data_IF_604553401233
#
_entry.id   IF_604553401233
#
_cell.length_a   1.000
_cell.length_b   1.000
_cell.length_c   1.000
_cell.angle_alpha   90.00
_cell.angle_beta   90.00
_cell.angle_gamma   90.00
#
_symmetry.space_group_name_H-M   'P 1'
#
loop_
_entity.id
_entity.type
_entity.pdbx_description
1 polymer ?
#
# COMPACT_ATOMS: atom_id res chain seq x y z
N UNK A 1 11.71 9.23 -9.71
CA UNK A 1 12.25 8.17 -8.61
C UNK A 1 13.56 8.12 -8.73
N UNK A 2 14.52 8.05 -7.75
CA UNK A 2 15.86 7.82 -7.59
C UNK A 2 15.63 6.47 -6.55
N UNK A 3 15.56 5.38 -7.07
CA UNK A 3 14.85 4.38 -6.73
C UNK A 3 16.08 2.68 -6.40
N UNK A 4 16.75 3.52 -5.88
CA UNK A 4 17.46 2.56 -4.52
C UNK A 4 17.00 1.86 -3.28
N UNK A 5 16.27 2.50 -2.90
CA UNK A 5 15.98 1.98 -1.36
C UNK A 5 14.74 1.81 -1.23
N UNK A 6 14.09 0.57 -0.31
CA UNK A 6 12.66 0.13 -0.06
C UNK A 6 12.58 0.77 0.64
N UNK A 7 11.52 1.51 0.91
CA UNK A 7 10.86 2.31 1.99
C UNK A 7 9.20 1.32 2.68
N UNK A 8 8.67 0.63 1.89
CA UNK A 8 7.68 -0.35 2.76
C UNK A 8 6.95 -1.36 1.82
N UNK A 9 6.36 -2.62 2.44
CA UNK A 9 5.93 -3.26 1.33
C UNK A 9 4.89 -3.45 1.61
N UNK A 10 3.50 -3.34 0.92
CA UNK A 10 2.39 -4.12 0.84
C UNK A 10 1.84 -5.22 0.86
N UNK A 11 2.79 -6.17 0.65
CA UNK A 11 2.99 -7.77 0.71
C UNK A 11 1.83 -8.50 -0.30
N UNK A 12 1.43 -10.13 -0.10
CA UNK A 12 1.42 -10.35 -1.34
C UNK A 12 -0.42 -10.47 -1.04
N UNK A 13 -1.15 -10.49 -2.13
CA UNK A 13 -2.40 -10.79 -2.33
C UNK A 13 -2.73 -12.25 -1.63
N UNK A 14 -3.91 -12.29 -0.85
CA UNK A 14 -4.32 -13.55 -0.18
C UNK A 14 -5.51 -14.01 -0.66
N UNK A 15 -6.45 -13.40 -2.06
CA UNK A 15 -7.50 -13.93 -2.21
C UNK A 15 -8.70 -12.60 -2.23
N UNK A 16 -8.04 -11.92 -0.64
CA UNK A 16 -9.86 -11.09 -0.51
C UNK A 16 -8.75 -9.55 -0.57
N UNK A 17 -7.53 -9.89 -0.04
CA UNK A 17 -6.64 -8.18 0.47
C UNK A 17 -5.32 -8.15 0.26
N UNK A 18 -4.65 -7.26 0.31
CA UNK A 18 -3.14 -7.67 0.82
C UNK A 18 -3.00 -7.17 2.26
N UNK A 19 -1.44 -8.19 2.80
CA UNK A 19 -1.30 -8.42 3.80
C UNK A 19 -1.13 -7.08 4.73
N UNK A 20 -0.50 -5.85 4.46
CA UNK A 20 -0.87 -4.83 4.99
C UNK A 20 -1.95 -3.87 4.81
N UNK A 21 -3.13 -4.15 4.22
CA UNK A 21 -4.20 -3.58 4.00
C UNK A 21 -5.34 -4.32 4.58
N UNK A 22 -5.69 -5.02 5.56
CA UNK A 22 -6.41 -5.32 6.04
C UNK A 22 -7.43 -5.32 6.15
N UNK A 23 -8.11 -4.12 5.82
CA UNK A 23 -9.22 -3.12 5.86
C UNK A 23 -9.62 -3.04 4.31
N UNK A 24 -9.04 -3.02 3.31
CA UNK A 24 -9.01 -3.41 1.78
C UNK A 24 -10.39 -4.57 1.36
N UNK A 25 -11.73 -4.43 2.52
CA UNK A 25 -12.56 -5.89 2.10
C UNK A 25 -13.32 -4.97 0.94
N UNK A 26 -13.60 -6.32 -0.32
CA UNK A 26 -14.44 -5.19 -1.14
C UNK A 26 -15.99 -5.78 -0.63
N UNK A 27 -16.99 -4.76 -0.67
CA UNK A 27 -18.11 -4.76 -0.05
C UNK A 27 -18.64 -4.29 -1.84
N UNK A 28 -20.39 -4.11 -1.67
CA UNK A 28 -21.15 -3.84 -2.23
C UNK A 28 -21.21 -2.45 -3.15
N UNK A 29 -19.99 -1.57 -2.83
CA UNK A 29 -19.96 -0.26 -3.60
C UNK A 29 -18.80 -0.10 -4.21
N UNK A 30 -17.71 -1.09 -3.70
CA UNK A 30 -16.23 -1.16 -4.03
C UNK A 30 -15.48 -2.34 -4.40
N UNK A 31 -14.91 -2.96 -5.24
CA UNK A 31 -14.20 -3.77 -5.66
C UNK A 31 -13.35 -4.05 -5.64
N UNK A 32 -12.10 -4.77 -5.09
CA UNK A 32 -10.79 -4.93 -5.73
C UNK A 32 -10.81 -6.38 -5.90
N UNK A 33 -9.61 -6.46 -7.05
CA UNK A 33 -8.78 -7.81 -7.59
C UNK A 33 -7.66 -7.49 -8.13
N UNK A 34 -6.75 -8.68 -8.33
CA UNK A 34 -5.53 -9.18 -8.63
C UNK A 34 -6.05 -9.77 -10.55
N UNK A 35 -5.89 -8.92 -11.47
CA UNK A 35 -6.56 -10.05 -12.58
C UNK A 35 -4.85 -10.12 -13.08
N UNK A 36 -4.86 -11.61 -12.83
CA UNK A 36 -3.76 -12.66 -13.86
C UNK A 36 -4.15 -13.40 -15.24
N UNK A 37 -3.35 -12.65 -15.90
CA UNK A 37 -3.88 -13.32 -17.56
C UNK A 37 -1.48 -13.86 -18.04
N UNK A 38 -1.92 -14.38 -19.17
CA UNK A 38 -0.55 -14.72 -19.94
C UNK A 38 0.31 -13.59 -20.14
N UNK A 39 -0.37 -12.17 -20.20
CA UNK A 39 0.46 -11.39 -20.47
C UNK A 39 1.27 -10.25 -19.53
N UNK A 40 -0.19 -10.45 -18.18
CA UNK A 40 -0.23 -9.01 -17.42
C UNK A 40 -0.56 -9.57 -16.18
N UNK A 41 0.15 -8.83 -14.73
CA UNK A 41 -0.71 -9.10 -13.46
C UNK A 41 -0.88 -7.81 -13.01
N UNK A 42 -2.00 -7.81 -12.83
CA UNK A 42 -2.42 -6.19 -12.23
C UNK A 42 -3.14 -5.88 -11.18
N UNK A 43 -2.86 -5.00 -10.38
CA UNK A 43 -3.75 -4.52 -8.96
C UNK A 43 -5.07 -3.54 -9.91
N UNK A 44 -6.42 -4.24 -9.66
CA UNK A 44 -7.65 -3.37 -10.20
C UNK A 44 -8.58 -2.80 -8.95
N UNK A 45 -9.03 -1.73 -8.79
CA UNK A 45 -10.57 -1.46 -8.50
C UNK A 45 -11.45 -1.10 -8.97
N UNK A 46 -12.77 -1.01 -8.83
CA UNK A 46 -13.68 -0.22 -9.48
C UNK A 46 -14.83 0.04 -7.94
N UNK A 47 -15.55 1.07 -8.72
CA UNK A 47 -16.50 2.00 -7.67
C UNK A 47 -17.38 1.71 -8.14
N UNK A 48 -18.74 0.61 -7.58
CA UNK A 48 -20.39 1.13 -8.64
C UNK A 48 -21.21 2.17 -8.30
N UNK A 49 -20.77 2.94 -7.08
CA UNK A 49 -21.35 4.56 -6.72
C UNK A 49 -20.57 5.37 -7.83
N UNK A 50 -21.62 5.87 -9.11
CA UNK A 50 -20.81 6.94 -9.83
C UNK A 50 -20.65 8.61 -9.69
N UNK A 51 -20.41 8.57 -8.59
CA UNK A 51 -20.60 9.67 -7.74
C UNK A 51 -19.32 10.06 -6.99
N UNK A 52 -18.63 8.95 -6.48
CA UNK A 52 -17.27 8.58 -6.22
C UNK A 52 -16.00 8.35 -6.74
N UNK A 53 -15.29 9.52 -6.69
CA UNK A 53 -14.04 9.90 -6.88
C UNK A 53 -12.80 9.54 -6.78
N UNK A 54 -11.81 8.56 -6.71
CA UNK A 54 -10.75 8.40 -5.95
C UNK A 54 -9.55 8.19 -7.01
N UNK A 55 -8.68 8.49 -6.26
CA UNK A 55 -7.03 8.40 -6.94
C UNK A 55 -6.08 7.94 -5.84
N UNK A 56 -4.72 7.04 -6.38
CA UNK A 56 -3.81 6.71 -5.63
C UNK A 56 -2.90 7.90 -6.33
N UNK A 57 -2.18 8.30 -5.08
CA UNK A 57 -0.92 8.99 -5.38
C UNK A 57 0.30 8.29 -4.92
N UNK A 58 1.18 7.98 -5.73
CA UNK A 58 2.78 7.44 -5.47
C UNK A 58 3.73 8.62 -5.44
N UNK A 59 4.11 9.07 -4.34
CA UNK A 59 5.76 9.65 -4.32
C UNK A 59 6.92 8.75 -3.94
N UNK A 60 8.21 9.44 -3.48
CA UNK A 60 9.35 8.57 -3.63
C UNK A 60 9.09 7.46 -2.19
N UNK A 61 8.19 8.07 -1.04
CA UNK A 61 8.51 7.37 0.02
C UNK A 61 7.12 6.74 0.73
N UNK A 62 6.24 7.29 0.30
CA UNK A 62 4.38 7.29 0.32
C UNK A 62 4.08 6.85 -0.70
N UNK A 63 2.50 6.09 -0.22
CA UNK A 63 1.84 6.11 -1.32
C UNK A 63 0.35 6.43 -0.56
N UNK A 64 -0.65 7.19 -1.54
CA UNK A 64 -1.62 7.92 -0.53
C UNK A 64 -2.84 7.72 -1.75
N UNK A 65 -3.99 7.48 -0.94
CA UNK A 65 -5.12 6.82 -1.87
C UNK A 65 -6.14 8.31 -1.03
N UNK A 66 -6.86 9.29 -2.28
CA UNK A 66 -7.51 10.21 -1.61
C UNK A 66 -9.37 9.66 -2.37
N UNK A 67 -9.99 9.98 -1.25
CA UNK A 67 -11.69 10.37 -2.24
C UNK A 67 -12.07 12.03 -2.31
N UNK A 68 -12.51 12.06 -3.30
CA UNK A 68 -13.09 13.69 -3.78
C UNK A 68 -14.31 14.10 -2.08
N UNK A 69 -14.04 14.81 -1.61
CA UNK A 69 -15.39 15.01 -0.84
C UNK A 69 -16.28 16.39 -1.43
N UNK A 70 -17.03 15.96 -2.32
CA UNK A 70 -18.20 16.78 -2.47
C UNK A 70 -18.74 18.12 -1.90
N UNK A 71 -18.63 18.15 -0.75
CA UNK A 71 -19.32 19.08 0.41
C UNK A 71 -18.00 20.16 0.48
N UNK A 72 -16.95 19.70 0.47
CA UNK A 72 -15.81 20.39 0.88
C UNK A 72 -15.61 20.85 -0.39
N UNK A 73 -15.71 20.05 -1.86
CA UNK A 73 -14.91 20.17 -2.71
C UNK A 73 -13.59 20.23 -2.67
N UNK A 74 -13.07 19.21 -2.00
CA UNK A 74 -11.63 18.64 -1.77
C UNK A 74 -11.03 17.73 -1.26
N UNK A 75 -9.92 16.93 -1.65
CA UNK A 75 -9.29 16.10 -1.58
C UNK A 75 -9.19 15.43 -0.51
N UNK A 76 -10.14 14.56 0.03
CA UNK A 76 -9.79 14.40 1.36
C UNK A 76 -8.65 12.59 1.34
N UNK A 77 -8.05 11.99 2.35
CA UNK A 77 -6.91 11.08 2.38
C UNK A 77 -7.43 10.15 2.94
N UNK A 78 -7.70 8.87 2.13
CA UNK A 78 -8.51 7.38 2.80
C UNK A 78 -7.67 6.91 3.20
N UNK A 79 -6.75 6.88 2.66
CA UNK A 79 -5.27 5.76 3.04
C UNK A 79 -3.71 6.69 3.12
N UNK A 80 -2.97 6.41 3.63
CA UNK A 80 -1.71 6.76 3.29
C UNK A 80 -0.62 5.70 3.89
N UNK A 81 0.46 4.97 2.85
CA UNK A 81 1.18 3.98 3.45
C UNK A 81 2.71 4.58 3.31
N UNK A 82 3.59 4.09 4.42
CA UNK A 82 3.05 3.25 4.96
C UNK A 82 1.88 3.48 5.90
N UNK A 83 1.81 3.08 6.98
CA UNK A 83 0.38 3.42 7.88
C UNK A 83 1.25 3.88 9.42
N UNK A 84 2.17 2.42 9.33
CA UNK A 84 2.78 2.82 11.06
C UNK A 84 4.44 2.39 11.24
N UNK A 85 5.18 2.28 12.34
CA UNK A 85 6.37 1.96 12.32
C UNK A 85 6.76 1.13 11.72
N UNK A 86 5.79 -0.24 11.55
CA UNK A 86 5.97 -1.62 11.67
C UNK A 86 6.30 -2.19 9.82
N UNK A 87 5.21 -0.89 9.51
CA UNK A 87 5.46 -1.10 7.79
C UNK A 87 6.59 -0.56 7.08
N UNK A 88 7.79 -0.14 7.79
CA UNK A 88 8.94 0.09 7.38
C UNK A 88 9.35 -1.05 7.08
N UNK A 89 10.48 -1.30 5.69
CA UNK A 89 10.95 -2.29 5.13
C UNK A 89 12.39 -2.29 5.65
N UNK A 90 12.71 -3.45 6.11
CA UNK A 90 13.56 -4.06 6.88
C UNK A 90 13.84 -3.92 8.25
N UNK A 91 12.84 -3.14 8.92
CA UNK A 91 12.93 -2.77 10.38
C UNK A 91 13.65 -4.02 11.38
N UNK A 92 13.12 -5.23 10.86
CA UNK A 92 13.31 -6.44 11.94
C UNK A 92 14.08 -7.17 10.61
N UNK A 93 14.77 -7.93 11.75
CA UNK A 93 15.64 -8.87 10.69
C UNK A 93 15.06 -10.23 10.65
N UNK A 94 15.67 -10.95 9.66
CA UNK A 94 15.19 -12.35 9.31
C UNK A 94 14.06 -13.21 10.61
N UNK A 95 13.38 -13.65 10.60
CA UNK A 95 12.50 -14.47 11.56
C UNK A 95 12.22 -13.57 12.87
N UNK A 96 12.30 -11.92 12.73
CA UNK A 96 11.67 -10.86 13.58
C UNK A 96 10.09 -10.49 13.48
N UNK A 97 9.68 -10.11 14.17
CA UNK A 97 8.18 -9.78 13.89
C UNK A 97 8.19 -8.31 14.49
N UNK A 98 7.84 -7.08 13.84
CA UNK A 98 7.02 -5.82 14.50
C UNK A 98 6.03 -6.03 14.85
N UNK A 99 5.57 -5.98 16.42
CA UNK A 99 4.48 -5.64 17.44
C UNK A 99 4.42 -4.14 17.88
N UNK A 100 3.24 -3.37 17.47
CA UNK A 100 3.11 -2.19 17.80
C UNK A 100 2.42 -2.71 19.31
N UNK A 101 2.85 -2.90 20.35
CA UNK A 101 2.58 -2.29 21.59
C UNK A 101 1.97 -1.28 21.79
N UNK A 102 0.94 -0.79 22.47
CA UNK A 102 0.04 0.48 22.90
C UNK A 102 1.36 1.30 23.74
N UNK A 103 2.56 0.84 24.08
CA UNK A 103 3.01 1.42 24.67
C UNK A 103 3.99 1.27 25.04
N UNK A 104 4.38 2.13 23.47
CA UNK A 104 6.22 3.03 23.89
C UNK A 104 6.02 4.04 23.95
N UNK A 105 5.75 5.00 24.82
CA UNK A 105 6.84 6.06 25.69
C UNK A 105 7.74 5.18 26.92
N UNK A 106 9.01 5.86 26.07
CA UNK A 106 10.23 5.01 27.37
C UNK A 106 10.33 3.46 26.74
N UNK A 107 11.38 3.35 26.04
CA UNK A 107 12.45 2.48 26.54
C UNK A 107 12.50 1.16 26.38
N UNK A 108 13.44 0.82 25.62
CA UNK A 108 14.98 -0.50 25.72
C UNK A 108 15.21 -1.14 24.92
N UNK A 109 16.31 -0.31 24.30
CA UNK A 109 17.13 -1.52 23.21
C UNK A 109 17.31 -2.89 23.49
N UNK A 110 16.96 -3.48 22.57
CA UNK A 110 17.69 -5.29 22.72
C UNK A 110 18.60 -5.62 21.12
N UNK A 111 20.04 -5.20 20.93
CA UNK A 111 20.66 -5.72 20.46
C UNK A 111 20.91 -7.32 20.49
N UNK A 112 21.16 -7.57 18.44
CA UNK A 112 22.06 -8.37 18.46
C UNK A 112 22.05 -8.81 16.27
N UNK A 113 23.44 -8.70 16.41
CA UNK A 113 23.77 -8.89 14.63
C UNK A 113 23.86 -10.54 13.80
N UNK A 114 23.69 -10.68 12.80
CA UNK A 114 24.34 -11.47 12.03
C UNK A 114 23.73 -11.02 10.04
N UNK A 115 24.74 -11.02 9.47
CA UNK A 115 24.40 -10.76 8.18
C UNK A 115 24.07 -12.53 7.21
N UNK A 116 23.20 -12.14 6.69
CA UNK A 116 22.79 -13.09 5.42
C UNK A 116 22.23 -12.53 4.15
N UNK A 117 22.94 -13.32 2.99
CA UNK A 117 22.60 -12.26 1.73
C UNK A 117 21.35 -13.47 0.91
N UNK A 118 20.37 -12.42 0.40
CA UNK A 118 19.51 -13.42 -0.87
C UNK A 118 19.28 -12.36 -1.31
N UNK A 119 19.49 -12.08 -2.94
CA UNK A 119 18.80 -11.59 -3.89
C UNK A 119 17.99 -11.89 -4.69
N UNK A 120 16.66 -10.61 -5.03
CA UNK A 120 16.22 -10.61 -6.33
C UNK A 120 14.98 -11.49 -6.80
N UNK A 121 13.38 -10.82 -6.73
CA UNK A 121 12.56 -10.85 -7.56
C UNK A 121 11.91 -9.78 -7.95
N UNK A 122 12.15 -9.54 -8.80
CA UNK A 122 11.98 -7.84 -10.13
C UNK A 122 10.05 -8.11 -10.07
N UNK A 123 9.63 -7.38 -9.74
CA UNK A 123 8.05 -6.99 -10.40
C UNK A 123 7.78 -5.92 -10.45
N UNK A 124 7.51 -4.66 -11.10
CA UNK A 124 6.91 -3.68 -10.69
C UNK A 124 6.33 -3.33 -12.47
N UNK A 125 4.91 -3.01 -12.29
CA UNK A 125 4.47 -1.83 -13.30
C UNK A 125 3.03 -1.58 -12.96
N UNK A 126 2.64 -0.58 -12.28
CA UNK A 126 1.40 0.01 -11.27
C UNK A 126 1.55 1.25 -12.45
N UNK A 127 0.43 0.94 -13.44
CA UNK A 127 0.30 2.08 -14.64
C UNK A 127 -1.32 2.52 -13.43
N UNK A 128 -0.62 3.76 -13.76
CA UNK A 128 -1.85 4.97 -13.72
C UNK A 128 -2.00 5.69 -14.64
N UNK A 129 -3.38 5.96 -15.29
CA UNK A 129 -3.82 6.75 -16.40
C UNK A 129 -5.01 6.78 -17.22
N UNK A 130 -6.14 7.77 -17.28
CA UNK A 130 -6.53 8.87 -17.18
C UNK A 130 -8.09 8.43 -16.86
N UNK A 131 -7.92 9.66 -16.78
CA UNK A 131 -10.02 10.27 -16.89
C UNK A 131 -9.52 10.42 -18.42
N UNK A 132 -11.18 10.03 -18.96
CA UNK A 132 -11.93 10.52 -20.07
C UNK A 132 -12.98 11.17 -19.40
N UNK A 133 -12.71 12.58 -19.55
CA UNK A 133 -14.05 13.79 -19.45
C UNK A 133 -13.61 14.80 -18.81
N UNK A 134 -12.79 15.41 -19.52
CA UNK A 134 -13.08 17.11 -19.29
C UNK A 134 -14.48 17.11 -20.11
N UNK A 135 -15.32 17.66 -20.12
CA UNK A 135 -16.26 18.41 -19.89
C UNK A 135 -17.56 18.76 -18.91
#
# INVERSE_FOLDING_TARGET
>A
MNGSEKVFRIGPWNGLHFSALPEQVSNSFIHYEIVSNDDDIFYSYSIEINTVISKVVVDQTKQRRYVWDEQEHNWRTYVTLPKDFCDTYGLCGPYGNCIMTQQQSTGKSLNTSTKGTTQRRKVQKMTVVKNPGEF
#
